data_IF_840251613736
#
_entry.id   IF_840251613736
#
_cell.length_a   1.000
_cell.length_b   1.000
_cell.length_c   1.000
_cell.angle_alpha   90.00
_cell.angle_beta   90.00
_cell.angle_gamma   90.00
#
_symmetry.space_group_name_H-M   'P 1'
#
loop_
_entity.id
_entity.type
_entity.pdbx_description
1 polymer ?
#
# COMPACT_ATOMS: atom_id res chain seq x y z
N UNK A 1 -3.84 28.33 -27.97
CA UNK A 1 -4.11 26.96 -27.34
C UNK A 1 -2.82 26.70 -26.49
N UNK A 2 -3.11 27.12 -25.72
CA UNK A 2 -1.56 26.94 -24.81
C UNK A 2 -1.78 25.03 -24.09
N UNK A 3 -0.61 24.95 -23.78
CA UNK A 3 -0.32 23.91 -23.35
C UNK A 3 -0.35 23.64 -22.02
N UNK A 4 -1.40 23.86 -20.91
CA UNK A 4 -1.13 24.04 -19.88
C UNK A 4 -0.02 23.03 -19.00
N UNK A 5 0.64 23.68 -18.36
CA UNK A 5 1.63 23.50 -17.49
C UNK A 5 0.85 22.10 -16.45
N UNK A 6 0.95 20.66 -17.10
CA UNK A 6 0.98 19.65 -15.96
C UNK A 6 2.47 19.86 -15.15
N UNK A 7 2.45 21.10 -14.21
CA UNK A 7 3.56 20.99 -13.13
C UNK A 7 2.52 20.13 -11.75
N UNK A 8 3.69 19.78 -11.53
CA UNK A 8 3.20 19.12 -9.84
C UNK A 8 2.68 19.69 -8.94
N UNK A 9 2.63 20.73 -9.20
CA UNK A 9 1.69 21.95 -8.56
C UNK A 9 0.48 21.86 -8.64
N UNK A 10 -0.65 21.36 -9.79
CA UNK A 10 -1.81 21.92 -9.46
C UNK A 10 -2.59 21.39 -8.81
N UNK A 11 -3.37 22.37 -7.83
CA UNK A 11 -3.94 22.22 -6.18
C UNK A 11 -5.19 20.88 -6.96
N UNK A 12 -5.74 20.24 -7.86
CA UNK A 12 -6.64 19.47 -8.26
C UNK A 12 -5.68 18.35 -8.25
N UNK A 13 -4.29 18.24 -8.73
CA UNK A 13 -3.38 16.89 -7.90
C UNK A 13 -3.30 16.65 -7.01
N UNK A 14 -2.78 17.90 -6.27
CA UNK A 14 -2.52 17.81 -4.70
C UNK A 14 -3.75 17.28 -4.09
N UNK A 15 -5.10 17.58 -4.40
CA UNK A 15 -6.25 17.53 -3.49
C UNK A 15 -6.45 15.82 -4.13
N UNK A 16 -6.09 15.11 -5.13
CA UNK A 16 -5.97 13.88 -5.46
C UNK A 16 -4.97 13.06 -4.47
N UNK A 17 -4.20 13.58 -4.71
CA UNK A 17 -2.71 12.60 -3.65
C UNK A 17 -3.11 12.74 -2.42
N UNK A 18 -3.36 13.89 -1.70
CA UNK A 18 -4.00 13.92 -0.32
C UNK A 18 -5.19 12.52 0.37
N UNK A 19 -5.74 12.65 -0.52
CA UNK A 19 -7.07 12.20 -0.74
C UNK A 19 -6.73 10.57 -0.69
N UNK A 20 -5.94 9.97 -1.87
CA UNK A 20 -5.37 9.13 -2.18
C UNK A 20 -4.34 8.45 -1.00
N UNK A 21 -3.93 8.86 -0.29
CA UNK A 21 -3.03 8.64 0.97
C UNK A 21 -3.80 8.62 1.84
N UNK A 22 -5.05 9.42 2.41
CA UNK A 22 -6.26 9.33 3.35
C UNK A 22 -7.08 7.29 3.18
N UNK A 23 -7.35 7.49 1.91
CA UNK A 23 -8.06 6.20 1.70
C UNK A 23 -7.25 5.02 1.80
N UNK A 24 -5.67 5.15 1.38
CA UNK A 24 -4.88 3.91 1.56
C UNK A 24 -4.48 3.90 3.20
N UNK A 25 -4.83 5.03 3.78
CA UNK A 25 -3.92 5.10 5.34
C UNK A 25 -5.32 4.50 5.97
N UNK A 26 -6.65 4.43 5.51
CA UNK A 26 -7.69 3.93 6.48
C UNK A 26 -7.85 2.45 5.81
N UNK A 27 -7.43 1.95 4.76
CA UNK A 27 -7.17 0.47 4.39
C UNK A 27 -6.27 -0.30 5.00
N UNK A 28 -5.03 0.58 5.31
CA UNK A 28 -4.16 -0.35 6.38
C UNK A 28 -4.95 -0.54 7.45
N UNK A 29 -5.29 0.77 8.13
CA UNK A 29 -5.99 0.12 9.38
C UNK A 29 -6.95 -1.16 9.49
N UNK A 30 -8.05 -1.38 8.14
CA UNK A 30 -8.27 -2.70 8.42
C UNK A 30 -7.73 -3.52 7.90
N UNK A 31 -6.45 -3.88 8.09
CA UNK A 31 -5.82 -5.49 7.81
C UNK A 31 -5.23 -5.30 9.21
N UNK A 32 -5.12 -6.65 9.85
CA UNK A 32 -4.53 -7.62 10.88
C UNK A 32 -3.30 -6.67 11.25
N UNK A 33 -2.79 -7.09 12.81
CA UNK A 33 -1.18 -6.39 13.02
C UNK A 33 -0.57 -7.48 12.02
N UNK A 34 -0.97 -8.66 11.65
CA UNK A 34 0.61 -9.55 11.28
C UNK A 34 0.08 -9.02 9.56
N UNK A 35 -0.57 -8.79 9.05
CA UNK A 35 -0.76 -8.02 7.84
C UNK A 35 -0.22 -6.69 7.54
N UNK A 36 -0.04 -5.97 8.51
CA UNK A 36 0.27 -4.53 8.88
C UNK A 36 2.06 -4.89 9.33
N UNK A 37 2.62 -5.90 10.19
CA UNK A 37 3.91 -6.06 10.37
C UNK A 37 4.49 -6.71 9.01
N UNK A 38 4.02 -7.42 7.71
CA UNK A 38 4.48 -7.91 6.84
C UNK A 38 4.57 -7.18 5.90
N UNK A 39 3.67 -5.57 5.73
CA UNK A 39 4.34 -4.71 4.66
C UNK A 39 4.92 -3.70 5.35
N UNK A 40 5.09 -3.38 6.50
CA UNK A 40 6.17 -2.85 7.39
C UNK A 40 7.73 -3.04 7.34
N UNK A 41 7.73 -4.51 6.98
CA UNK A 41 9.14 -4.96 7.02
C UNK A 41 9.17 -5.57 5.75
N UNK A 42 8.40 -4.82 4.70
CA UNK A 42 8.61 -5.54 3.43
C UNK A 42 9.17 -3.97 2.73
N UNK A 43 8.37 -2.80 2.97
CA UNK A 43 8.47 -1.40 2.56
C UNK A 43 9.02 -0.55 2.97
N UNK A 44 9.37 -0.64 4.61
CA UNK A 44 10.06 0.47 5.23
C UNK A 44 11.33 -0.18 6.08
N UNK A 45 11.51 -1.40 5.79
CA UNK A 45 12.95 -1.95 6.54
C UNK A 45 13.45 -2.90 5.72
N UNK A 46 12.77 -2.83 4.63
CA UNK A 46 13.46 -3.62 3.13
C UNK A 46 14.07 -5.21 3.55
N UNK A 47 13.34 -5.84 4.00
CA UNK A 47 13.16 -7.03 4.22
C UNK A 47 12.99 -7.83 2.86
N UNK A 48 13.58 -9.18 2.94
CA UNK A 48 12.95 -9.88 1.74
C UNK A 48 11.96 -11.03 2.35
N UNK A 49 10.91 -11.25 1.57
CA UNK A 49 9.98 -11.97 1.96
C UNK A 49 10.58 -13.57 2.98
N UNK A 50 11.74 -14.06 2.49
CA UNK A 50 12.59 -14.85 3.56
C UNK A 50 12.74 -14.82 4.41
N UNK A 51 13.42 -13.30 4.96
CA UNK A 51 13.96 -12.52 6.12
C UNK A 51 12.49 -12.36 7.08
N UNK A 52 11.56 -11.60 6.62
CA UNK A 52 10.67 -11.59 7.18
C UNK A 52 9.71 -13.23 8.07
N UNK A 53 10.11 -13.85 6.99
CA UNK A 53 9.38 -15.32 7.47
C UNK A 53 10.19 -16.02 8.75
N UNK A 54 11.67 -15.76 8.04
CA UNK A 54 12.63 -16.06 9.90
C UNK A 54 12.09 -14.97 11.23
N UNK A 55 11.93 -13.71 10.81
CA UNK A 55 11.42 -12.72 11.90
C UNK A 55 9.84 -13.11 12.44
N UNK A 56 8.77 -13.51 11.83
CA UNK A 56 7.54 -14.35 12.19
C UNK A 56 6.76 -15.21 12.38
N UNK A 57 8.63 -16.32 12.91
CA UNK A 57 8.43 -17.60 12.54
C UNK A 57 7.43 -18.12 11.46
N UNK A 58 7.81 -18.24 9.94
CA UNK A 58 6.86 -18.40 9.50
C UNK A 58 7.43 -18.71 7.91
N UNK A 59 7.04 -19.39 7.14
CA UNK A 59 7.30 -19.86 5.34
C UNK A 59 7.73 -18.58 4.42
N UNK A 60 8.45 -18.93 3.66
CA UNK A 60 8.32 -17.13 2.73
C UNK A 60 6.90 -18.02 2.27
N UNK A 61 6.38 -18.59 1.54
CA UNK A 61 5.23 -18.66 1.07
C UNK A 61 3.90 -18.58 1.99
N UNK A 62 3.95 -19.18 3.06
CA UNK A 62 3.18 -17.63 4.05
C UNK A 62 3.09 -16.31 4.08
N UNK A 63 4.36 -15.86 3.80
CA UNK A 63 4.77 -14.64 3.60
C UNK A 63 3.89 -13.91 2.48
N UNK A 64 4.67 -14.23 1.31
CA UNK A 64 4.38 -14.14 0.19
C UNK A 64 2.46 -14.38 -0.26
N UNK A 65 2.01 -14.92 0.85
CA UNK A 65 0.44 -15.26 0.32
C UNK A 65 -0.66 -13.88 1.33
N UNK A 66 0.40 -13.54 2.00
CA UNK A 66 -0.33 -12.76 3.23
C UNK A 66 0.33 -11.21 2.57
N UNK A 67 1.31 -10.87 1.83
CA UNK A 67 1.21 -10.00 1.52
C UNK A 67 0.91 -9.62 0.41
N UNK A 68 0.68 -10.82 -0.81
CA UNK A 68 -0.87 -11.11 -2.06
C UNK A 68 -1.48 -10.74 -1.50
N UNK A 69 -2.46 -11.21 -0.38
CA UNK A 69 -3.78 -10.59 -0.06
C UNK A 69 -3.91 -9.48 0.74
N UNK A 70 -2.85 -8.54 1.13
CA UNK A 70 -2.97 -7.28 1.69
C UNK A 70 -2.88 -6.22 -0.20
N UNK A 71 -2.50 -6.89 -1.02
CA UNK A 71 -1.69 -5.78 -1.89
C UNK A 71 -3.53 -5.98 -3.00
N UNK A 72 -4.12 -6.70 -2.74
CA UNK A 72 -5.77 -7.31 -3.36
C UNK A 72 -6.69 -6.05 -2.41
N UNK A 73 -6.90 -6.08 -1.07
CA UNK A 73 -7.32 -5.21 0.21
C UNK A 73 -7.36 -3.56 -0.47
N UNK A 74 -5.83 -3.60 -1.08
CA UNK A 74 -5.33 -2.53 -1.15
C UNK A 74 -6.09 -1.91 -2.15
N UNK A 75 -5.80 -2.84 -3.34
CA UNK A 75 -6.40 -2.16 -4.68
C UNK A 75 -7.91 -2.35 -4.46
N UNK A 76 -8.55 -3.15 -4.41
CA UNK A 76 -10.13 -3.21 -3.98
C UNK A 76 -10.64 -2.26 -3.75
N UNK A 77 -10.05 -1.37 -2.42
CA UNK A 77 -10.41 -0.37 -2.01
C UNK A 77 -10.22 1.17 -2.80
N UNK A 78 -8.83 1.15 -3.50
CA UNK A 78 -8.32 1.94 -4.45
C UNK A 78 -9.46 2.03 -5.66
N UNK A 79 -9.66 1.11 -6.42
CA UNK A 79 -10.87 0.68 -7.37
C UNK A 79 -12.62 1.52 -7.20
N UNK A 80 -12.57 1.02 -5.99
CA UNK A 80 -14.03 2.13 -5.64
C UNK A 80 -13.69 3.36 -5.48
N UNK A 81 -12.82 4.13 -5.29
CA UNK A 81 -12.12 5.45 -5.24
C UNK A 81 -11.90 6.29 -6.43
N UNK A 82 -11.33 5.28 -7.76
CA UNK A 82 -11.16 5.91 -9.17
C UNK A 82 -12.51 6.01 -9.98
N UNK A 83 -13.39 5.01 -9.29
CA UNK A 83 -14.85 5.22 -9.94
C UNK A 83 -15.99 6.40 -10.17
#
# INVERSE_FOLDING_TARGET
FQAGVKGEDDPADHFDRAELKHVLAETIKTLTEKEQMVVSLYYYDELTLKEIGEVLSLTESRICQIHTAVLIKLKTRLEDYVV
#
